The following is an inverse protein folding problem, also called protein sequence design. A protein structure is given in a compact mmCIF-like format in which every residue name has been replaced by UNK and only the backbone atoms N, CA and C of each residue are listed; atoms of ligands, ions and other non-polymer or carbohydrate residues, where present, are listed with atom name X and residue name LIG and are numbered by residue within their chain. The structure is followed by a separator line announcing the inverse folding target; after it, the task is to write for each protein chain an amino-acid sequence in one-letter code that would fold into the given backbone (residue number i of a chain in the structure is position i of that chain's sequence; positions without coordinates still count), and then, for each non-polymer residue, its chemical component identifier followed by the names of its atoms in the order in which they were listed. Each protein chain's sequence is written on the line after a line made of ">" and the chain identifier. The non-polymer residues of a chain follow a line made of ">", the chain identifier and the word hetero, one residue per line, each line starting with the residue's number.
data_IF_986490030817
#
_entry.id   IF_986490030817
#
_cell.length_a   1.000
_cell.length_b   1.000
_cell.length_c   1.000
_cell.angle_alpha   90.00
_cell.angle_beta   90.00
_cell.angle_gamma   90.00
#
_symmetry.space_group_name_H-M   'P 1'
#
loop_
_entity.id
_entity.type
_entity.pdbx_description
1 polymer ?
#
# COMPACT_ATOMS: atom_id res chain seq x y z
N UNK A 1 19.05 9.79 28.70
CA UNK A 1 17.22 10.05 27.93
C UNK A 1 17.99 10.17 26.84
N UNK A 2 18.42 10.08 26.11
CA UNK A 2 19.10 9.74 24.78
C UNK A 2 18.21 9.24 23.59
N UNK A 3 18.41 7.26 24.15
CA UNK A 3 17.93 6.48 23.46
C UNK A 3 16.67 6.62 22.94
N UNK A 4 15.58 6.78 23.44
CA UNK A 4 13.97 7.38 23.44
C UNK A 4 14.00 8.51 21.97
N UNK A 5 14.91 9.27 22.20
CA UNK A 5 14.51 10.11 21.33
C UNK A 5 14.86 9.97 19.74
N UNK A 6 15.85 8.66 19.56
CA UNK A 6 15.79 8.20 18.16
C UNK A 6 14.91 7.36 17.94
N UNK A 7 14.34 6.53 18.16
CA UNK A 7 13.51 5.73 17.91
C UNK A 7 12.08 6.44 17.68
N UNK A 8 12.17 7.33 18.02
CA UNK A 8 10.74 8.85 17.38
C UNK A 8 11.00 9.45 16.37
N UNK A 9 11.97 9.29 15.92
CA UNK A 9 12.03 10.34 14.73
C UNK A 9 12.34 9.42 13.44
N UNK A 10 12.64 8.02 13.54
CA UNK A 10 12.03 6.82 12.88
C UNK A 10 10.37 7.05 12.24
N UNK A 11 10.26 6.92 13.48
CA UNK A 11 8.32 6.73 13.36
C UNK A 11 7.97 7.79 12.60
N UNK A 12 8.35 9.08 12.67
CA UNK A 12 8.02 10.48 11.78
C UNK A 12 7.82 9.66 10.41
N UNK A 13 8.65 9.09 10.00
CA UNK A 13 8.96 9.38 8.69
C UNK A 13 8.65 7.99 7.29
N UNK A 14 7.76 7.18 8.80
CA UNK A 14 7.43 5.70 8.30
C UNK A 14 6.20 6.50 7.35
N UNK A 15 5.46 7.17 8.06
CA UNK A 15 3.91 7.56 7.91
C UNK A 15 3.83 8.12 6.64
N UNK A 16 4.92 8.57 6.02
CA UNK A 16 4.93 9.16 4.22
C UNK A 16 5.66 8.17 3.40
N UNK A 17 6.17 7.40 3.87
CA UNK A 17 6.83 6.21 2.97
C UNK A 17 5.74 5.14 2.37
N UNK A 18 4.63 5.17 3.40
CA UNK A 18 3.57 4.34 2.81
C UNK A 18 3.03 4.67 1.55
N UNK A 19 2.87 5.99 1.58
CA UNK A 19 2.43 6.86 0.36
C UNK A 19 2.97 6.72 -0.71
N UNK A 20 5.02 7.10 -0.53
CA UNK A 20 5.44 6.94 -1.17
C UNK A 20 5.68 5.36 -2.11
N UNK A 21 5.58 4.49 -1.32
CA UNK A 21 5.08 3.29 -2.22
C UNK A 21 4.01 2.82 -2.89
N UNK A 22 3.20 3.48 -2.37
CA UNK A 22 1.93 3.44 -3.27
C UNK A 22 1.75 4.52 -4.77
N UNK A 23 2.45 5.73 -4.28
CA UNK A 23 2.75 6.27 -5.85
C UNK A 23 3.71 5.99 -6.59
N UNK A 24 4.92 5.12 -5.96
CA UNK A 24 5.74 4.76 -7.09
C UNK A 24 4.94 3.44 -8.01
N UNK A 25 4.62 2.33 -7.16
CA UNK A 25 3.53 1.87 -7.52
C UNK A 25 2.80 1.84 -8.72
N UNK A 26 1.54 2.90 -8.61
CA UNK A 26 1.20 3.59 -9.46
C UNK A 26 1.90 4.07 -10.82
N UNK A 27 2.81 4.85 -10.35
CA UNK A 27 3.69 4.91 -12.01
C UNK A 27 4.69 3.82 -12.46
N UNK A 28 4.74 2.56 -11.61
CA UNK A 28 5.17 1.49 -12.60
C UNK A 28 3.99 0.51 -12.95
N UNK A 29 2.79 1.12 -12.54
CA UNK A 29 2.29 0.55 -13.69
C UNK A 29 1.58 1.16 -14.84
N UNK A 30 1.18 2.54 -14.43
CA UNK A 30 1.19 3.23 -15.43
C UNK A 30 2.12 3.52 -16.95
N UNK A 31 3.52 2.99 -16.29
CA UNK A 31 5.08 2.29 -17.10
C UNK A 31 5.09 1.20 -17.66
N UNK A 32 4.03 0.38 -17.57
CA UNK A 32 3.86 -0.99 -18.04
C UNK A 32 4.36 -2.14 -17.13
N UNK A 33 5.41 -1.55 -16.13
CA UNK A 33 6.42 -2.51 -15.41
C UNK A 33 5.21 -2.78 -13.90
N UNK A 34 4.74 -3.89 -14.40
CA UNK A 34 3.79 -4.66 -13.97
C UNK A 34 4.42 -5.61 -12.20
N UNK A 35 5.29 -6.27 -13.25
CA UNK A 35 5.99 -6.69 -11.94
C UNK A 35 6.52 -6.27 -10.99
N UNK A 36 7.18 -5.08 -11.17
CA UNK A 36 7.79 -4.41 -10.14
C UNK A 36 6.75 -3.57 -9.49
N UNK A 37 6.01 -3.09 -9.92
CA UNK A 37 4.59 -2.48 -9.53
C UNK A 37 4.12 -3.72 -8.33
N UNK A 38 3.83 -4.45 -9.20
CA UNK A 38 3.84 -6.08 -7.36
C UNK A 38 4.78 -5.79 -6.18
N UNK A 39 5.83 -5.96 -6.98
CA UNK A 39 7.04 -6.27 -5.95
C UNK A 39 7.25 -4.67 -4.64
N UNK A 40 7.16 -3.72 -5.36
CA UNK A 40 6.85 -1.90 -4.28
C UNK A 40 5.52 -2.20 -3.78
N UNK A 41 4.51 -2.70 -4.48
CA UNK A 41 3.34 -2.32 -3.36
C UNK A 41 2.78 -3.56 -2.50
N UNK A 42 3.81 -4.70 -2.78
CA UNK A 42 3.97 -6.12 -1.63
C UNK A 42 4.42 -5.41 -0.26
N UNK A 43 5.83 -4.44 -0.62
CA UNK A 43 6.80 -4.34 0.56
C UNK A 43 5.54 -3.08 1.05
N UNK A 44 4.86 -2.22 0.66
CA UNK A 44 4.00 -1.05 1.17
C UNK A 44 3.12 -1.44 1.86
N UNK A 45 2.25 -2.71 1.67
CA UNK A 45 1.73 -3.20 2.08
C UNK A 45 1.87 -4.19 3.64
N UNK A 46 3.26 -4.56 3.82
CA UNK A 46 3.77 -5.09 4.94
C UNK A 46 4.25 -4.24 5.68
N UNK A 47 4.53 -2.94 5.68
CA UNK A 47 4.68 -1.72 6.50
C UNK A 47 4.33 -2.09 7.43
N UNK A 48 4.41 -2.03 8.70
CA UNK A 48 3.80 -1.64 10.04
C UNK A 48 3.61 -0.10 10.57
N UNK A 49 2.27 0.29 11.08
CA UNK A 49 1.69 1.45 11.04
C UNK A 49 1.61 1.86 12.53
N UNK A 50 2.18 0.58 13.23
CA UNK A 50 1.76 0.78 15.16
C UNK A 50 2.72 1.93 15.52
N UNK A 51 2.03 2.50 15.69
CA UNK A 51 2.43 4.06 16.61
C UNK A 51 2.90 5.07 15.62
N UNK A 52 2.06 5.19 14.16
CA UNK A 52 1.64 6.30 13.58
C UNK A 52 0.84 7.36 14.03
N UNK A 53 1.58 8.64 14.30
CA UNK A 53 0.51 9.84 14.91
C UNK A 53 -1.09 9.99 13.49
N UNK A 54 -0.46 9.43 12.11
CA UNK A 54 -1.38 9.47 11.52
C UNK A 54 -1.56 8.03 10.75
N UNK A 55 -2.26 7.00 11.74
CA UNK A 55 -2.93 6.06 11.26
C UNK A 55 -3.91 5.99 10.13
N UNK A 56 -4.88 6.33 10.11
CA UNK A 56 -5.58 6.52 9.05
C UNK A 56 -5.11 6.76 7.96
N UNK A 57 -4.12 7.73 7.17
CA UNK A 57 -3.82 7.65 5.92
C UNK A 57 -2.66 6.44 5.92
N UNK A 58 -2.17 6.12 6.96
CA UNK A 58 -1.82 4.72 6.82
C UNK A 58 -2.57 3.49 6.20
N UNK A 59 -3.52 3.28 7.20
CA UNK A 59 -4.64 2.41 6.56
C UNK A 59 -5.37 2.84 5.35
N UNK A 60 -5.46 3.71 4.85
CA UNK A 60 -5.67 4.08 3.62
C UNK A 60 -4.60 3.76 2.53
N UNK A 61 -3.62 4.28 2.98
CA UNK A 61 -2.38 4.04 1.95
C UNK A 61 -2.32 2.42 1.92
N UNK A 62 -2.44 1.83 3.01
CA UNK A 62 -2.35 -0.15 3.25
C UNK A 62 -3.17 -0.60 2.25
N UNK A 63 -4.71 -0.21 2.21
CA UNK A 63 -6.07 -0.74 1.24
C UNK A 63 -5.77 -0.24 -0.29
N UNK A 64 -5.08 0.69 -0.52
CA UNK A 64 -4.31 1.52 -1.51
C UNK A 64 -3.62 0.06 -2.53
N UNK A 65 -2.86 0.24 -1.91
CA UNK A 65 -1.65 -0.74 -2.31
C UNK A 65 -2.14 -2.60 -2.58
N UNK A 66 -3.14 -3.07 -1.60
CA UNK A 66 -3.39 -4.00 -1.52
C UNK A 66 -4.73 -3.72 -2.61
N UNK A 67 -5.68 -2.95 -3.27
CA UNK A 67 -6.37 -3.06 -4.55
C UNK A 67 -5.86 -2.98 -5.69
N UNK A 68 -4.07 -1.68 -5.34
CA UNK A 68 -3.74 -2.03 -6.55
C UNK A 68 -2.84 -3.27 -7.12
N UNK A 69 -2.54 -3.81 -6.10
CA UNK A 69 -2.44 -5.77 -5.88
C UNK A 69 -3.14 -6.33 -6.51
N UNK A 70 -5.00 -6.68 -6.35
CA UNK A 70 -5.47 -7.14 -7.04
C UNK A 70 -5.79 -7.08 -8.08
N UNK A 71 -6.05 -5.91 -8.64
CA UNK A 71 -6.37 -5.34 -9.70
C UNK A 71 -5.10 -6.15 -11.11
N UNK A 72 -3.56 -5.70 -10.32
CA UNK A 72 -2.59 -6.11 -10.84
C UNK A 72 -2.46 -8.07 -10.89
N UNK A 73 -2.92 -8.46 -10.16
CA UNK A 73 -3.08 -9.69 -10.01
C UNK A 73 -3.98 -10.50 -11.05
N UNK A 74 -5.34 -10.17 -10.87
CA UNK A 74 -6.36 -9.85 -12.03
C UNK A 74 -5.84 -9.72 -13.34
N UNK A 75 -4.98 -9.04 -13.88
CA UNK A 75 -5.02 -8.60 -15.06
C UNK A 75 -3.69 -9.68 -15.39
N UNK A 76 -3.01 -10.06 -14.67
CA UNK A 76 -2.24 -11.11 -14.91
C UNK A 76 -2.32 -12.33 -14.76
N UNK A 77 -4.58 -12.62 -14.89
CA UNK A 77 -4.77 -14.28 -14.76
C UNK A 77 -4.98 -14.84 -13.15
N UNK A 78 -4.21 -14.26 -12.29
CA UNK A 78 -3.60 -14.76 -11.12
C UNK A 78 -5.30 -14.56 -9.99
N UNK A 79 -6.21 -15.18 -10.46
CA UNK A 79 -7.07 -14.78 -10.18
C UNK A 79 -7.44 -15.23 -8.22
N UNK A 80 -6.75 -16.09 -7.76
CA UNK A 80 -6.51 -16.39 -6.30
C UNK A 80 -5.33 -15.54 -5.74
N UNK A 81 -4.74 -15.13 -6.06
CA UNK A 81 -3.93 -14.16 -5.42
C UNK A 81 -4.53 -12.59 -5.61
N UNK A 82 -5.40 -12.75 -6.76
CA UNK A 82 -6.13 -11.13 -6.79
C UNK A 82 -7.12 -11.17 -5.21
N UNK A 83 -8.29 -12.26 -4.98
CA UNK A 83 -9.03 -12.28 -4.35
C UNK A 83 -8.32 -12.01 -2.80
N UNK A 84 -7.18 -12.85 -2.56
CA UNK A 84 -6.63 -12.86 -1.64
C UNK A 84 -6.45 -10.81 -0.95
N UNK A 85 -5.67 -10.26 -2.01
CA UNK A 85 -5.61 -9.04 -1.89
C UNK A 85 -6.78 -8.18 -1.34
N UNK A 86 -7.66 -8.02 -2.45
CA UNK A 86 -9.06 -7.63 -2.23
C UNK A 86 -9.46 -7.84 -1.29
N UNK A 87 -9.11 -9.34 -0.16
CA UNK A 87 -10.20 -9.56 0.75
C UNK A 87 -9.59 -9.19 1.98
N UNK A 88 -8.01 -8.37 2.05
CA UNK A 88 -7.50 -8.16 2.88
C UNK A 88 -7.41 -6.74 2.93
N UNK A 89 -7.57 -6.03 1.89
CA UNK A 89 -8.17 -4.71 1.52
C UNK A 89 -9.92 -4.39 2.54
N UNK A 90 -10.29 -5.07 1.92
CA UNK A 90 -11.90 -5.09 2.62
C UNK A 90 -11.95 -5.62 3.86
N UNK A 91 -11.19 -6.20 4.54
CA UNK A 91 -10.64 -6.67 5.83
C UNK A 91 -10.32 -5.08 6.55
N UNK A 92 -9.80 -4.21 5.67
CA UNK A 92 -8.68 -3.31 6.60
C UNK A 92 -8.92 -2.07 6.32
N UNK A 93 -10.55 -1.77 5.48
CA UNK A 93 -10.81 -0.54 5.05
C UNK A 93 -11.43 0.09 5.57
N UNK A 94 -11.08 1.45 6.12
CA UNK A 94 -11.25 2.53 7.12
C UNK A 94 -12.53 2.75 6.99
N UNK A 95 -13.31 3.25 7.86
CA UNK A 95 -15.22 4.01 7.80
C UNK A 95 -15.20 5.21 6.84
N UNK A 96 -13.91 5.80 6.84
CA UNK A 96 -13.76 6.97 5.61
C UNK A 96 -12.50 6.35 4.86
N UNK A 97 -13.24 5.76 3.75
CA UNK A 97 -12.05 5.38 2.55
C UNK A 97 -12.50 6.24 1.04
N UNK A 98 -11.71 7.17 0.77
CA UNK A 98 -12.31 7.75 -0.29
C UNK A 98 -12.53 6.73 -1.93
N UNK A 99 -13.17 7.17 -2.82
CA UNK A 99 -12.65 5.97 -3.46
C UNK A 99 -11.91 6.26 -4.97
N UNK A 100 -11.09 4.99 -4.88
CA UNK A 100 -9.50 4.79 -5.35
C UNK A 100 -9.90 4.43 -6.97
N UNK A 101 -9.16 5.03 -7.78
CA UNK A 101 -9.07 4.69 -9.33
C UNK A 101 -8.02 4.00 -9.50
N UNK A 102 -8.49 2.56 -9.33
CA UNK A 102 -7.69 1.37 -9.71
C UNK A 102 -7.10 1.66 -11.28
N UNK A 103 -5.65 1.58 -11.45
CA UNK A 103 -5.37 1.76 -12.45
C UNK A 103 -4.48 0.51 -12.92
N UNK A 104 -5.05 -0.18 -14.45
CA UNK A 104 -5.24 -1.78 -15.09
C UNK A 104 -3.64 -1.29 -15.73
N UNK A 105 -2.56 -2.34 -15.52
CA UNK A 105 -1.64 -2.21 -16.13
C UNK A 105 -1.65 -2.79 -17.74
N UNK A 106 -1.55 -1.82 -18.31
CA UNK A 106 -1.78 -2.12 -19.97
C UNK A 106 -0.74 -2.34 -20.87
#
# INVERSE_FOLDING_TARGET
>A
MALRRMSEMDKKEEGGLYVAYVNLGAALIAAGRCQEAVSVLRQGSRLDGTGLRNRKEHETARVSALLQLGALYSDQGRLQRALAAYREAAHSLPEHYPPQVSESCR
#
